data_IF_278986167897
#
_entry.id   IF_278986167897
#
_cell.length_a   1.000
_cell.length_b   1.000
_cell.length_c   1.000
_cell.angle_alpha   90.00
_cell.angle_beta   90.00
_cell.angle_gamma   90.00
#
_symmetry.space_group_name_H-M   'P 1'
#
loop_
_entity.id
_entity.type
_entity.pdbx_description
1 polymer ?
#
# COMPACT_ATOMS: atom_id res chain seq x y z
N UNK A 1 -9.31 30.24 -28.15
CA UNK A 1 -9.36 28.68 -28.57
C UNK A 1 -7.90 28.63 -27.95
N UNK A 2 -7.71 27.63 -26.99
CA UNK A 2 -6.24 27.21 -26.09
C UNK A 2 -5.80 26.43 -27.54
N UNK A 3 -4.80 26.59 -27.85
CA UNK A 3 -3.88 25.72 -28.79
C UNK A 3 -3.33 24.41 -27.43
N UNK A 4 -3.84 23.30 -27.69
CA UNK A 4 -2.99 22.23 -26.85
C UNK A 4 -1.94 21.88 -27.26
N UNK A 5 -0.72 22.03 -26.85
CA UNK A 5 0.60 21.65 -26.83
C UNK A 5 0.45 19.94 -26.71
N UNK A 6 0.22 18.84 -27.73
CA UNK A 6 0.28 17.77 -27.19
C UNK A 6 1.61 17.10 -25.97
N UNK A 7 2.96 17.33 -26.90
CA UNK A 7 3.79 17.03 -26.56
C UNK A 7 4.29 17.83 -24.70
N UNK A 8 3.45 18.56 -24.62
CA UNK A 8 3.99 19.56 -23.46
C UNK A 8 3.02 18.83 -22.15
N UNK A 9 2.00 18.48 -22.98
CA UNK A 9 0.74 17.77 -21.53
C UNK A 9 1.62 16.39 -21.70
N UNK A 10 1.52 15.66 -22.24
CA UNK A 10 2.54 14.16 -22.21
C UNK A 10 3.40 14.56 -21.00
N UNK A 11 4.44 15.34 -21.58
CA UNK A 11 5.85 15.70 -20.56
C UNK A 11 5.15 15.71 -19.40
N UNK A 12 4.42 17.02 -19.13
CA UNK A 12 3.66 16.88 -17.60
C UNK A 12 3.34 15.63 -17.24
N UNK A 13 2.16 15.14 -17.63
CA UNK A 13 2.05 13.64 -17.21
C UNK A 13 2.47 13.09 -16.70
N UNK A 14 3.65 12.71 -17.73
CA UNK A 14 4.71 11.92 -17.07
C UNK A 14 5.97 11.98 -16.16
N UNK A 15 6.02 13.47 -15.74
CA UNK A 15 6.70 13.97 -14.75
C UNK A 15 5.90 13.75 -13.45
N UNK A 16 4.70 13.97 -13.29
CA UNK A 16 3.89 14.06 -12.15
C UNK A 16 3.94 12.25 -11.97
N UNK A 17 3.42 11.05 -13.16
CA UNK A 17 3.40 10.02 -12.67
C UNK A 17 5.12 9.61 -11.93
N UNK A 18 6.05 10.29 -12.33
CA UNK A 18 7.57 9.76 -12.10
C UNK A 18 7.53 10.10 -10.43
N UNK A 19 6.70 11.14 -10.13
CA UNK A 19 6.88 12.20 -8.63
C UNK A 19 6.19 11.50 -7.92
N UNK A 20 4.65 10.71 -8.74
CA UNK A 20 3.97 9.96 -7.38
C UNK A 20 4.74 8.90 -7.12
N UNK A 21 5.29 8.04 -8.28
CA UNK A 21 6.03 6.47 -8.21
C UNK A 21 7.51 6.56 -7.43
N UNK A 22 7.76 7.75 -7.16
CA UNK A 22 9.45 7.89 -6.20
C UNK A 22 8.89 8.05 -4.99
N UNK A 23 7.60 8.99 -4.81
CA UNK A 23 6.46 9.16 -3.45
C UNK A 23 6.73 7.86 -3.10
N UNK A 24 5.43 7.37 -3.61
CA UNK A 24 5.13 5.85 -3.29
C UNK A 24 5.86 5.02 -2.17
N UNK A 25 7.04 5.14 -3.39
CA UNK A 25 8.37 4.32 -3.18
C UNK A 25 9.01 4.46 -1.78
N UNK A 26 9.41 6.24 -1.69
CA UNK A 26 10.55 6.34 -0.45
C UNK A 26 9.44 6.70 0.75
N UNK A 27 7.97 6.49 0.50
CA UNK A 27 7.29 6.57 2.05
C UNK A 27 6.48 5.37 2.36
N UNK A 28 7.23 4.13 1.56
CA UNK A 28 6.85 2.87 1.89
C UNK A 28 8.42 2.48 2.24
N UNK A 29 9.21 2.83 2.10
CA UNK A 29 10.53 2.29 2.63
C UNK A 29 11.32 2.99 3.67
N UNK A 30 11.57 4.84 3.36
CA UNK A 30 12.19 5.33 4.05
C UNK A 30 10.79 6.06 5.63
N UNK A 31 9.76 5.56 4.84
CA UNK A 31 8.79 6.45 6.00
C UNK A 31 8.22 7.96 5.73
N UNK A 32 6.76 8.20 5.46
CA UNK A 32 6.04 9.54 5.55
C UNK A 32 7.02 10.66 6.20
N UNK A 33 6.93 10.70 7.32
CA UNK A 33 7.86 11.76 8.35
C UNK A 33 9.44 11.93 8.07
N UNK A 34 9.91 10.69 7.67
CA UNK A 34 11.62 11.22 7.23
C UNK A 34 11.64 11.02 5.30
N UNK A 35 10.52 10.93 4.57
CA UNK A 35 11.15 11.74 2.97
C UNK A 35 10.90 12.92 3.14
N UNK A 36 11.94 13.59 2.38
CA UNK A 36 11.35 15.62 1.70
C UNK A 36 11.21 15.31 0.42
N UNK A 37 10.42 16.21 -0.09
CA UNK A 37 10.56 16.87 -1.42
C UNK A 37 11.16 16.88 -2.24
N UNK A 38 12.61 16.92 -1.74
CA UNK A 38 13.71 17.36 -2.69
C UNK A 38 13.85 15.64 -2.63
N UNK A 39 13.98 14.64 -1.16
CA UNK A 39 14.30 13.11 -1.75
C UNK A 39 13.34 12.43 -2.83
N UNK A 40 12.18 12.96 -3.20
CA UNK A 40 11.12 12.31 -4.08
C UNK A 40 11.27 13.03 -5.58
N UNK A 41 12.17 14.26 -5.41
CA UNK A 41 12.71 15.06 -6.88
C UNK A 41 13.71 14.45 -7.43
N UNK A 42 14.69 14.16 -6.40
CA UNK A 42 15.33 13.67 -6.32
C UNK A 42 15.68 12.14 -7.48
N UNK A 43 14.69 11.39 -6.62
CA UNK A 43 14.40 9.88 -6.80
C UNK A 43 13.77 9.74 -8.06
N UNK A 44 13.13 10.66 -8.55
CA UNK A 44 12.58 10.98 -9.61
C UNK A 44 12.89 11.28 -10.54
N UNK A 45 14.23 11.65 -10.81
CA UNK A 45 15.43 12.41 -11.65
C UNK A 45 14.83 13.91 -12.18
N UNK A 46 14.32 14.53 -11.44
CA UNK A 46 13.43 15.77 -11.79
C UNK A 46 13.88 16.97 -10.73
N UNK A 47 14.24 18.05 -11.49
CA UNK A 47 14.36 19.44 -10.24
C UNK A 47 13.34 19.15 -9.42
N UNK A 48 13.56 19.89 -8.14
CA UNK A 48 12.51 20.35 -6.93
C UNK A 48 11.72 21.26 -7.54
N UNK A 49 12.07 22.14 -8.57
CA UNK A 49 11.10 23.04 -8.78
C UNK A 49 10.10 22.72 -10.00
N UNK A 50 10.01 21.45 -10.72
CA UNK A 50 9.60 20.68 -11.33
C UNK A 50 8.32 20.05 -10.24
N UNK A 51 8.62 19.51 -8.88
CA UNK A 51 7.64 18.93 -8.42
C UNK A 51 6.92 20.06 -7.26
N UNK A 52 7.60 21.47 -7.46
CA UNK A 52 6.40 22.36 -6.91
C UNK A 52 5.57 22.97 -8.01
N UNK A 53 5.44 22.63 -9.11
CA UNK A 53 4.81 22.78 -10.41
C UNK A 53 3.50 21.90 -10.54
N UNK A 54 3.79 20.69 -10.28
CA UNK A 54 2.49 19.56 -9.83
C UNK A 54 2.11 19.73 -8.54
N UNK A 55 3.04 19.60 -7.37
CA UNK A 55 2.35 19.76 -5.77
C UNK A 55 2.65 20.62 -4.99
N UNK A 56 1.57 21.14 -4.64
CA UNK A 56 1.79 22.41 -3.19
C UNK A 56 2.04 22.06 -2.28
N UNK A 57 2.57 20.94 -1.70
CA UNK A 57 3.01 20.67 -0.44
C UNK A 57 2.90 18.76 -0.37
N UNK A 58 3.46 18.36 0.46
CA UNK A 58 3.86 17.09 0.81
C UNK A 58 2.32 16.46 0.82
N UNK A 59 1.41 16.67 1.20
CA UNK A 59 0.41 16.11 1.48
C UNK A 59 -0.38 16.16 0.29
N UNK A 60 -0.50 16.77 -0.51
CA UNK A 60 -0.93 16.78 -1.76
C UNK A 60 -0.25 15.95 -2.87
N UNK A 61 1.19 15.61 -2.56
CA UNK A 61 1.86 14.47 -3.14
C UNK A 61 1.42 13.22 -2.40
N UNK A 62 1.02 13.07 -1.33
CA UNK A 62 0.96 11.77 -0.63
C UNK A 62 -0.10 10.94 -0.73
N UNK A 63 -1.10 11.92 -0.93
CA UNK A 63 -3.04 11.54 -1.02
C UNK A 63 -2.59 11.56 -2.43
N UNK A 64 -2.35 11.57 -3.58
CA UNK A 64 -1.87 11.77 -5.31
C UNK A 64 -1.00 9.99 -5.44
N UNK A 65 -0.02 9.99 -4.20
CA UNK A 65 0.41 8.28 -4.18
C UNK A 65 -0.10 7.29 -3.80
N UNK A 66 -1.15 7.92 -2.20
CA UNK A 66 -2.10 6.74 -1.94
C UNK A 66 -3.31 6.59 -2.54
N UNK A 67 -3.45 7.16 -3.79
CA UNK A 67 -4.88 7.25 -4.63
C UNK A 67 -4.42 5.79 -5.93
N UNK A 68 -3.06 5.91 -6.35
CA UNK A 68 -2.19 5.24 -7.12
C UNK A 68 -1.94 3.79 -6.03
N UNK A 69 -1.70 3.48 -5.21
CA UNK A 69 -1.88 2.65 -4.56
C UNK A 69 -3.26 1.83 -4.53
N UNK A 70 -4.17 2.60 -3.65
CA UNK A 70 -5.52 1.88 -4.51
C UNK A 70 -5.98 1.83 -5.36
N UNK A 71 -5.91 2.37 -6.27
CA UNK A 71 -5.64 2.36 -7.64
C UNK A 71 -5.11 0.98 -8.42
N UNK A 72 -3.92 0.56 -8.04
CA UNK A 72 -3.23 -0.59 -8.14
C UNK A 72 -3.77 -2.28 -7.52
N UNK A 73 -4.29 -1.98 -6.02
CA UNK A 73 -5.50 -2.85 -5.71
C UNK A 73 -7.11 -3.16 -6.12
N UNK A 74 -7.17 -1.89 -6.78
CA UNK A 74 -8.59 -2.31 -7.85
C UNK A 74 -8.04 -2.52 -9.28
N UNK A 75 -7.27 -2.39 -9.95
CA UNK A 75 -6.68 -3.15 -10.67
C UNK A 75 -6.49 -4.29 -10.66
N UNK A 76 -5.88 -5.24 -9.57
CA UNK A 76 -5.92 -6.30 -9.51
C UNK A 76 -7.18 -7.36 -8.90
N UNK A 77 -8.32 -6.24 -8.46
CA UNK A 77 -9.49 -6.73 -8.71
C UNK A 77 -10.27 -7.10 -9.72
N UNK A 78 -10.06 -5.75 -11.07
CA UNK A 78 -10.52 -5.91 -12.37
C UNK A 78 -9.85 -6.89 -13.26
N UNK A 79 -8.70 -7.34 -12.64
CA UNK A 79 -8.13 -8.47 -13.75
C UNK A 79 -8.53 -9.48 -13.20
N UNK A 80 -9.26 -10.19 -11.79
CA UNK A 80 -9.56 -11.43 -11.08
C UNK A 80 -10.79 -11.84 -12.02
N UNK A 81 -10.45 -13.35 -11.71
CA UNK A 81 -11.36 -13.90 -12.24
C UNK A 81 -12.64 -14.23 -11.53
N UNK A 82 -13.78 -14.83 -12.43
CA UNK A 82 -15.29 -15.10 -10.92
C UNK A 82 -15.08 -15.74 -10.02
N UNK A 83 -13.69 -16.66 -10.50
CA UNK A 83 -13.67 -18.04 -9.53
C UNK A 83 -12.35 -17.49 -8.18
N UNK A 84 -12.15 -16.51 -8.63
CA UNK A 84 -11.16 -16.00 -7.39
C UNK A 84 -11.91 -14.94 -5.63
N UNK A 85 -11.07 -15.92 -4.82
CA UNK A 85 -12.02 -14.99 -3.86
C UNK A 85 -11.44 -13.20 -3.69
N UNK A 86 -11.41 -12.36 -2.64
CA UNK A 86 -10.86 -11.76 -1.88
C UNK A 86 -9.57 -12.00 -1.47
N UNK A 87 -9.92 -13.01 -0.83
CA UNK A 87 -8.20 -13.65 -0.19
C UNK A 87 -7.07 -13.80 -1.29
N UNK A 88 -7.86 -14.26 -2.06
CA UNK A 88 -6.70 -15.17 -3.91
C UNK A 88 -6.50 -13.55 -4.25
N UNK A 89 -7.31 -12.79 -4.48
CA UNK A 89 -6.77 -11.24 -4.91
C UNK A 89 -5.69 -10.44 -4.06
N UNK A 90 -6.29 -10.89 -2.84
CA UNK A 90 -5.16 -9.82 -1.96
C UNK A 90 -3.92 -10.50 -1.74
N UNK A 91 -4.05 -12.00 -1.86
CA UNK A 91 -2.39 -12.40 -1.93
C UNK A 91 -1.86 -12.51 -2.81
N UNK A 92 -2.14 -12.06 -4.57
CA UNK A 92 -1.66 -11.55 -5.42
C UNK A 92 -0.63 -10.40 -5.16
N UNK A 93 -1.88 -9.33 -4.60
CA UNK A 93 -1.24 -7.89 -4.65
C UNK A 93 0.11 -7.81 -3.26
N UNK A 94 -0.57 -8.36 -2.26
CA UNK A 94 0.88 -8.44 -1.02
C UNK A 94 2.25 -9.00 -1.74
N UNK A 95 1.98 -10.21 -2.61
CA UNK A 95 3.23 -10.47 -3.23
C UNK A 95 3.67 -9.25 -4.21
N UNK A 96 3.28 -9.18 -5.33
CA UNK A 96 3.66 -7.79 -6.22
C UNK A 96 3.95 -6.87 -5.11
N UNK A 97 3.44 -6.77 -4.15
CA UNK A 97 3.82 -4.80 -3.91
C UNK A 97 5.07 -5.00 -2.71
N UNK A 98 5.08 -6.58 -2.31
CA UNK A 98 6.63 -6.96 -1.69
C UNK A 98 7.75 -7.08 -2.69
N UNK A 99 7.16 -7.47 -3.74
CA UNK A 99 8.75 -7.80 -5.14
C UNK A 99 8.80 -6.37 -5.96
N UNK A 100 8.27 -5.24 -5.41
CA UNK A 100 8.59 -4.37 -5.90
C UNK A 100 9.15 -3.17 -4.87
N UNK A 101 9.28 -3.69 -3.67
CA UNK A 101 9.44 -2.93 -2.57
C UNK A 101 10.72 -3.17 -1.89
N UNK A 102 11.19 -4.63 -1.83
CA UNK A 102 12.13 -5.34 -1.07
C UNK A 102 13.21 -5.07 -2.02
N UNK A 103 13.38 -5.01 -2.88
CA UNK A 103 14.94 -4.71 -3.66
C UNK A 103 15.73 -3.41 -3.34
N UNK A 104 14.55 -2.65 -2.93
CA UNK A 104 15.08 -0.86 -3.04
C UNK A 104 15.21 -0.84 -1.32
N UNK A 105 15.42 -2.08 -0.46
CA UNK A 105 15.96 -2.39 0.87
C UNK A 105 14.93 -1.44 2.16
N UNK A 106 14.55 -1.80 3.47
CA UNK A 106 13.98 -1.18 4.11
C UNK A 106 15.06 -0.35 4.95
N UNK A 107 14.88 1.17 4.88
CA UNK A 107 15.33 1.64 5.81
C UNK A 107 15.75 1.98 7.52
N UNK A 108 16.11 2.16 8.22
CA UNK A 108 16.44 1.69 9.48
C UNK A 108 15.46 2.69 10.28
N UNK A 109 15.02 3.62 9.91
CA UNK A 109 13.58 4.35 10.01
C UNK A 109 12.19 4.03 10.32
N UNK A 110 12.78 3.19 8.90
CA UNK A 110 11.20 2.31 8.84
C UNK A 110 11.41 1.02 9.60
N UNK A 111 12.53 0.54 9.92
CA UNK A 111 12.52 -0.67 10.81
C UNK A 111 12.27 -0.02 12.25
N UNK A 112 12.75 0.66 13.07
CA UNK A 112 12.42 1.61 13.99
C UNK A 112 11.18 1.56 14.19
N UNK A 113 10.50 2.16 13.37
CA UNK A 113 8.93 2.41 13.05
C UNK A 113 8.27 1.17 12.76
N UNK A 114 8.72 0.43 12.25
CA UNK A 114 7.81 -1.54 12.59
C UNK A 114 8.11 -2.03 13.98
N UNK A 115 9.22 -1.56 14.66
CA UNK A 115 9.43 -2.20 16.14
C UNK A 115 8.52 -1.18 17.10
N UNK A 116 8.25 -0.05 16.45
CA UNK A 116 7.50 0.72 17.95
C UNK A 116 5.80 0.35 17.48
N UNK A 117 5.31 0.22 18.83
CA UNK A 117 3.67 -0.51 18.69
C UNK A 117 2.73 0.98 18.26
N UNK A 118 3.20 2.05 18.46
CA UNK A 118 2.76 3.16 18.20
C UNK A 118 2.74 3.49 16.50
N UNK A 119 3.52 3.26 15.34
CA UNK A 119 3.98 3.54 14.13
C UNK A 119 3.19 4.18 13.64
N UNK A 120 1.89 3.43 13.39
CA UNK A 120 1.24 3.84 12.27
C UNK A 120 0.39 5.28 12.37
N UNK A 121 -0.03 5.45 13.74
CA UNK A 121 -1.15 6.89 14.32
C UNK A 121 -0.13 8.17 13.79
N UNK A 122 1.20 8.15 13.36
CA UNK A 122 1.65 9.44 12.27
C UNK A 122 1.80 9.31 11.32
N UNK A 123 1.88 7.80 10.56
CA UNK A 123 1.90 8.30 9.43
C UNK A 123 1.09 8.52 8.41
N UNK A 124 0.64 10.10 8.17
CA UNK A 124 -0.21 10.16 7.07
C UNK A 124 -0.51 9.55 5.87
N UNK A 125 0.40 9.05 5.65
CA UNK A 125 -0.02 8.40 4.46
C UNK A 125 -0.16 7.28 4.12
N UNK A 126 0.24 6.14 5.21
CA UNK A 126 -0.22 5.07 5.46
C UNK A 126 -2.14 4.53 5.77
N UNK A 127 -2.16 5.89 6.96
CA UNK A 127 -3.55 5.86 6.92
C UNK A 127 -4.48 6.62 6.40
N UNK A 128 -4.05 6.78 4.26
CA UNK A 128 -5.13 7.26 3.77
C UNK A 128 -4.76 6.03 2.78
N UNK A 129 -4.00 5.11 2.86
CA UNK A 129 -3.81 4.14 1.94
C UNK A 129 -4.55 2.95 2.57
N UNK A 130 -4.31 2.89 4.17
CA UNK A 130 -5.23 1.91 4.82
C UNK A 130 -6.79 2.13 4.56
N UNK A 131 -7.05 3.05 4.89
CA UNK A 131 -8.67 3.79 4.54
C UNK A 131 -8.77 3.36 3.19
N UNK A 132 -8.47 3.66 2.38
CA UNK A 132 -8.53 3.45 0.69
C UNK A 132 -8.51 1.22 1.01
N UNK A 133 -7.92 0.62 1.28
CA UNK A 133 -7.93 -0.59 1.07
C UNK A 133 -8.96 -1.51 1.82
N UNK A 134 -8.83 -0.95 3.10
CA UNK A 134 -10.42 -1.62 3.99
C UNK A 134 -11.55 -1.20 3.32
N UNK A 135 -11.85 0.00 2.09
CA UNK A 135 -13.08 0.26 1.31
C UNK A 135 -13.07 -1.08 0.44
N UNK A 136 -11.97 -0.66 -0.25
CA UNK A 136 -12.04 -1.58 -1.46
C UNK A 136 -12.15 -3.29 -1.26
N UNK A 137 -11.70 -3.69 -0.22
CA UNK A 137 -11.44 -4.95 0.55
C UNK A 137 -12.96 -5.31 1.10
N UNK A 138 -13.44 -4.37 1.66
CA UNK A 138 -14.80 -4.50 2.30
C UNK A 138 -15.91 -4.36 1.61
N UNK A 139 -16.01 -3.56 0.15
CA UNK A 139 -16.41 -3.96 -0.85
C UNK A 139 -16.41 -5.23 -1.57
N UNK A 140 -15.71 -6.10 -1.97
CA UNK A 140 -14.93 -7.63 -2.42
C UNK A 140 -15.85 -8.30 -1.43
N UNK A 141 -15.29 -8.20 -0.08
CA UNK A 141 -15.50 -9.28 0.62
C UNK A 141 -17.47 -9.58 0.86
N UNK A 142 -18.18 -8.14 0.60
CA UNK A 142 -19.51 -8.25 0.38
C UNK A 142 -20.41 -8.84 -0.14
N UNK A 143 -19.26 -9.50 -1.68
CA UNK A 143 -19.61 -10.06 -2.48
C UNK A 143 -19.66 -11.36 -1.53
N UNK A 144 -18.05 -12.07 -1.82
CA UNK A 144 -17.65 -13.55 -1.67
C UNK A 144 -18.81 -13.75 -0.43
N UNK A 145 -19.03 -13.12 1.04
CA UNK A 145 -19.84 -13.26 1.64
C UNK A 145 -21.53 -13.59 1.44
N UNK A 146 -21.72 -12.49 0.63
CA UNK A 146 -23.42 -12.50 0.37
C UNK A 146 -24.02 -11.78 1.13
N UNK A 147 -23.04 -10.29 1.90
CA UNK A 147 -23.81 -9.78 2.45
C UNK A 147 -23.72 -8.09 1.95
N UNK A 148 -24.67 -7.30 2.79
CA UNK A 148 -25.02 -6.02 2.24
C UNK A 148 -24.18 -5.63 3.49
N UNK A 149 -22.80 -4.98 3.24
CA UNK A 149 -22.41 -4.02 4.62
C UNK A 149 -22.48 -2.65 5.16
N UNK A 150 -24.13 -2.74 4.88
CA UNK A 150 -24.83 -1.57 5.60
C UNK A 150 -25.55 -2.27 6.23
N UNK A 151 -25.91 -3.28 6.38
CA UNK A 151 -26.39 -3.93 7.42
C UNK A 151 -25.85 -4.96 8.20
N UNK A 152 -24.45 -5.77 7.66
CA UNK A 152 -22.84 -6.05 8.25
C UNK A 152 -21.90 -6.11 8.31
N UNK A 153 -21.49 -5.97 9.06
CA UNK A 153 -19.74 -5.20 9.84
C UNK A 153 -19.08 -6.43 9.15
N UNK A 154 -19.39 -7.43 9.20
CA UNK A 154 -18.44 -9.01 9.01
C UNK A 154 -17.56 -8.35 7.81
N UNK A 155 -17.75 -7.95 6.81
CA UNK A 155 -16.85 -7.45 5.87
C UNK A 155 -15.78 -6.68 6.00
N UNK A 156 -16.13 -5.47 6.52
CA UNK A 156 -15.09 -4.26 7.48
C UNK A 156 -14.28 -4.94 8.17
N UNK A 157 -14.62 -5.75 9.01
CA UNK A 157 -13.88 -6.28 10.35
C UNK A 157 -12.68 -7.17 9.39
N UNK A 158 -13.26 -8.32 8.29
CA UNK A 158 -12.45 -8.68 7.85
C UNK A 158 -11.07 -8.05 7.28
N UNK A 159 -11.92 -7.13 6.28
CA UNK A 159 -11.00 -5.92 5.52
C UNK A 159 -9.68 -5.16 6.68
N UNK A 160 -10.17 -4.95 7.65
CA UNK A 160 -9.24 -4.41 8.61
C UNK A 160 -8.66 -5.59 9.14
N UNK A 161 -9.02 -6.38 9.78
CA UNK A 161 -7.96 -7.97 9.62
C UNK A 161 -6.60 -7.75 8.83
N UNK A 162 -6.90 -7.97 7.45
CA UNK A 162 -6.06 -8.16 6.50
C UNK A 162 -5.19 -7.55 6.37
N UNK A 163 -5.34 -6.35 6.36
CA UNK A 163 -4.52 -4.56 6.56
C UNK A 163 -3.61 -5.03 7.98
N UNK A 164 -4.50 -5.11 8.41
CA UNK A 164 -3.51 -5.23 10.15
C UNK A 164 -2.69 -6.38 10.27
N UNK A 165 -3.44 -7.00 9.63
CA UNK A 165 -2.79 -8.72 9.63
C UNK A 165 -1.10 -8.45 8.58
N UNK A 166 -1.23 -8.03 7.47
CA UNK A 166 -0.33 -7.51 6.75
C UNK A 166 1.10 -6.58 7.70
N UNK A 167 0.65 -5.76 8.28
CA UNK A 167 1.74 -4.93 9.01
C UNK A 167 1.88 -5.32 10.10
N UNK A 168 1.24 -6.56 11.05
CA UNK A 168 2.07 -7.25 11.87
C UNK A 168 2.59 -8.18 11.60
N UNK A 169 2.33 -8.73 9.98
CA UNK A 169 3.20 -10.00 9.58
C UNK A 169 5.09 -9.05 9.54
N UNK A 170 5.33 -7.88 8.83
CA UNK A 170 6.34 -7.02 8.51
C UNK A 170 7.04 -6.38 9.93
N UNK A 171 6.02 -6.19 11.23
CA UNK A 171 6.48 -6.10 12.41
C UNK A 171 7.60 -7.11 13.11
N UNK A 172 6.51 -8.33 12.82
CA UNK A 172 7.27 -9.49 13.36
C UNK A 172 8.79 -9.63 12.38
N UNK A 173 8.78 -9.62 10.84
CA UNK A 173 9.82 -9.44 10.32
C UNK A 173 11.21 -8.29 11.06
N UNK A 174 10.13 -7.33 11.39
CA UNK A 174 11.76 -6.58 12.08
C UNK A 174 12.04 -6.24 13.42
N UNK A 175 11.19 -8.09 14.07
CA UNK A 175 12.27 -8.19 14.76
C UNK A 175 11.08 -8.35 16.16
N UNK A 176 9.69 -7.61 16.37
CA UNK A 176 8.55 -7.15 17.15
C UNK A 176 8.03 -8.47 17.78
N UNK A 177 8.25 -9.04 19.15
CA UNK A 177 7.92 -10.51 19.68
C UNK A 177 8.85 -11.60 19.14
N UNK A 178 9.80 -11.52 18.33
CA UNK A 178 10.80 -12.58 17.87
C UNK A 178 12.02 -11.99 18.05
N UNK A 179 12.56 -10.70 18.24
CA UNK A 179 13.66 -10.75 18.74
C UNK A 179 14.87 -10.63 17.40
N UNK A 180 14.28 -11.06 15.97
CA UNK A 180 15.27 -11.14 15.07
C UNK A 180 14.69 -10.68 13.75
N UNK A 181 15.59 -9.62 13.35
CA UNK A 181 15.25 -9.12 12.19
C UNK A 181 15.73 -9.77 10.89
N UNK A 182 14.39 -9.89 9.94
CA UNK A 182 14.52 -10.80 8.87
C UNK A 182 14.29 -10.02 7.51
N UNK A 183 13.72 -8.35 7.75
CA UNK A 183 13.56 -7.74 6.83
C UNK A 183 14.69 -7.60 5.60
N UNK A 184 15.77 -8.49 5.33
CA UNK A 184 16.72 -8.53 4.23
C UNK A 184 16.32 -9.67 3.52
N UNK A 185 15.66 -10.61 4.28
CA UNK A 185 15.34 -12.06 3.50
C UNK A 185 13.39 -11.86 3.20
N UNK A 186 13.75 -12.03 1.84
CA UNK A 186 12.15 -11.67 0.79
C UNK A 186 11.50 -12.61 1.09
N UNK A 187 12.02 -13.68 1.21
CA UNK A 187 11.32 -15.20 1.23
C UNK A 187 10.40 -15.11 2.60
N UNK A 188 11.20 -14.91 4.02
CA UNK A 188 10.84 -14.94 4.98
C UNK A 188 10.15 -14.13 4.93
N UNK A 189 9.42 -12.38 4.53
CA UNK A 189 8.52 -11.84 4.59
C UNK A 189 7.69 -12.40 4.04
N UNK A 190 7.53 -12.52 2.34
CA UNK A 190 6.36 -13.04 1.68
C UNK A 190 5.68 -14.26 2.65
N UNK A 191 6.25 -15.32 2.84
CA UNK A 191 6.13 -16.09 4.22
C UNK A 191 5.06 -16.29 5.20
N UNK A 192 5.50 -14.89 5.76
CA UNK A 192 4.69 -14.60 6.76
C UNK A 192 3.83 -13.79 6.88
N UNK A 193 3.80 -13.45 5.64
CA UNK A 193 1.96 -12.50 5.04
C UNK A 193 1.34 -13.22 4.63
N UNK A 194 2.01 -14.04 3.71
CA UNK A 194 0.81 -15.18 3.17
C UNK A 194 0.19 -16.36 4.65
N UNK A 195 0.81 -16.39 5.50
CA UNK A 195 0.28 -17.35 6.42
C UNK A 195 -0.51 -16.34 6.97
N UNK A 196 -0.36 -14.94 7.71
CA UNK A 196 -1.07 -14.36 8.26
C UNK A 196 -2.65 -14.18 7.32
N UNK A 197 -2.58 -13.66 5.69
CA UNK A 197 -3.92 -14.14 5.11
C UNK A 197 -4.36 -15.39 5.61
N UNK A 198 -3.83 -16.51 5.46
CA UNK A 198 -4.23 -17.64 5.29
C UNK A 198 -4.63 -18.19 6.56
N UNK A 199 -4.56 -17.59 8.01
CA UNK A 199 -5.30 -18.03 9.47
C UNK A 199 -6.47 -16.96 9.46
N UNK A 200 -6.45 -16.10 8.32
CA UNK A 200 -7.77 -14.79 8.18
C UNK A 200 -8.74 -15.62 7.59
N UNK A 201 -8.05 -16.22 6.60
CA UNK A 201 -9.46 -17.17 5.53
C UNK A 201 -9.70 -18.31 6.63
N UNK A 202 -8.92 -18.85 6.55
CA UNK A 202 -9.29 -20.27 7.44
C UNK A 202 -10.33 -19.97 8.34
N UNK A 203 -9.90 -18.82 9.02
CA UNK A 203 -11.08 -18.39 10.51
C UNK A 203 -12.37 -17.82 10.05
N UNK A 204 -12.47 -17.41 8.45
CA UNK A 204 -13.73 -17.01 8.13
C UNK A 204 -14.40 -17.74 7.08
N UNK A 205 -13.50 -18.92 6.28
CA UNK A 205 -13.78 -19.58 5.46
C UNK A 205 -15.59 -20.11 4.87
N UNK A 206 -16.19 -20.41 6.46
CA UNK A 206 -17.40 -20.85 6.72
C UNK A 206 -18.22 -19.23 5.82
N UNK A 207 -18.04 -18.15 5.57
CA UNK A 207 -18.95 -16.64 5.01
C UNK A 207 -18.53 -16.74 3.83
N UNK A 208 -17.54 -17.69 3.17
CA UNK A 208 -17.52 -17.57 1.75
C UNK A 208 -18.51 -18.61 1.10
N UNK A 209 -18.75 -18.03 0.02
CA UNK A 209 -20.10 -18.79 -0.79
C UNK A 209 -20.17 -18.41 -2.41
#
# INVERSE_FOLDING_TARGET
MAIAYPKRTETKNKNREQLVDAAERLFATKGYQHTTLSDVAEKAGLHVQTLYKHFKNKEELASASASTSIGHLREHFDAASDEQTTFDVWRAFVVDSLAGLLPMGIGEHKREQLRAASSMMNDKYLLIVYSGYEDVLTEHLSMDFQTDPKTNHLPRLVACMLWAGNEMALKRCAGLDTGEDVLNDTDAIVKQSLTVIDDIENTFASYIR
#
